data_IF_747159789297
#
_entry.id   IF_747159789297
#
_cell.length_a   1.000
_cell.length_b   1.000
_cell.length_c   1.000
_cell.angle_alpha   90.00
_cell.angle_beta   90.00
_cell.angle_gamma   90.00
#
_symmetry.space_group_name_H-M   'P 1'
#
loop_
_entity.id
_entity.type
_entity.pdbx_description
1 polymer ?
#
# COMPACT_ATOMS: atom_id res chain seq x y z
N UNK A 1 -18.97 14.67 13.21
CA UNK A 1 -19.75 13.38 13.02
C UNK A 1 -19.62 13.26 11.22
N UNK A 2 -19.10 12.17 11.17
CA UNK A 2 -17.77 10.83 11.68
C UNK A 2 -17.46 10.57 10.33
N UNK A 3 -15.85 10.43 11.64
CA UNK A 3 -14.85 10.14 10.49
C UNK A 3 -14.61 8.57 10.85
N UNK A 4 -15.07 8.13 9.78
CA UNK A 4 -15.23 6.45 10.16
C UNK A 4 -13.61 5.99 10.06
N UNK A 5 -12.99 6.05 11.20
CA UNK A 5 -11.77 5.42 11.71
C UNK A 5 -12.51 4.00 12.22
N UNK A 6 -12.24 3.09 11.80
CA UNK A 6 -12.50 1.37 12.92
C UNK A 6 -12.36 1.79 14.36
N UNK A 7 -13.07 1.53 14.76
CA UNK A 7 -13.04 1.70 16.15
C UNK A 7 -11.80 0.15 16.55
N UNK A 8 -10.54 0.80 17.38
CA UNK A 8 -10.00 -0.33 17.43
C UNK A 8 -10.26 -1.63 18.31
N UNK A 9 -10.40 -2.42 17.20
CA UNK A 9 -10.64 -3.74 18.38
C UNK A 9 -9.35 -4.20 18.88
N UNK A 10 -9.43 -4.16 19.97
CA UNK A 10 -8.25 -4.71 20.82
C UNK A 10 -7.55 -6.10 20.81
N UNK A 11 -5.97 -6.15 20.88
CA UNK A 11 -4.99 -6.83 20.48
C UNK A 11 -4.44 -7.13 19.32
N UNK A 12 -5.23 -6.07 18.32
CA UNK A 12 -4.35 -6.20 16.93
C UNK A 12 -3.05 -4.93 17.15
N UNK A 13 -1.81 -5.83 17.82
CA UNK A 13 -0.60 -4.22 18.09
C UNK A 13 -0.79 -3.32 16.93
N UNK A 14 -0.54 -2.42 16.55
CA UNK A 14 -0.57 -1.03 15.77
C UNK A 14 1.08 -1.33 15.70
N UNK A 15 1.59 -2.58 14.46
CA UNK A 15 2.83 -2.50 14.17
C UNK A 15 3.89 -1.14 13.92
N UNK A 16 4.19 -1.02 15.06
CA UNK A 16 5.54 0.27 15.36
C UNK A 16 6.74 -0.37 14.80
N UNK A 17 7.50 0.36 14.78
CA UNK A 17 8.72 0.66 14.06
C UNK A 17 9.37 -0.19 15.01
N UNK A 18 9.19 -0.32 16.43
CA UNK A 18 9.73 -0.60 17.73
C UNK A 18 10.16 -2.40 17.20
N UNK A 19 8.66 -2.86 17.01
CA UNK A 19 8.55 -4.48 16.84
C UNK A 19 9.34 -4.99 15.32
N UNK A 20 9.60 -4.01 14.50
CA UNK A 20 10.29 -4.56 12.95
C UNK A 20 11.73 -4.80 13.77
N UNK A 21 12.21 -6.39 12.31
CA UNK A 21 13.37 -6.51 13.11
C UNK A 21 14.21 -5.83 12.10
N UNK A 22 14.09 -4.89 11.64
CA UNK A 22 14.55 -4.00 10.52
C UNK A 22 14.25 -2.67 10.96
N UNK A 23 14.89 -1.36 10.65
CA UNK A 23 14.66 -0.03 10.81
C UNK A 23 13.78 0.06 9.60
N UNK A 24 12.80 0.88 9.76
CA UNK A 24 12.12 1.67 8.87
C UNK A 24 10.97 0.49 7.93
N UNK A 25 9.62 1.32 7.42
CA UNK A 25 8.61 0.49 6.80
C UNK A 25 8.87 -0.49 5.93
N UNK A 26 8.69 -1.86 6.28
CA UNK A 26 9.06 -3.03 5.50
C UNK A 26 8.04 -2.52 3.84
N UNK A 27 8.82 -3.04 3.09
CA UNK A 27 7.87 -2.57 1.90
C UNK A 27 6.67 -3.30 1.68
N UNK A 28 5.46 -2.51 1.46
CA UNK A 28 4.18 -3.00 1.59
C UNK A 28 3.90 -3.99 0.12
N UNK A 29 5.08 -4.15 -0.31
CA UNK A 29 5.06 -5.82 -1.53
C UNK A 29 5.63 -6.54 -1.32
N UNK A 30 5.97 -7.20 0.35
CA UNK A 30 6.84 -8.02 0.88
C UNK A 30 8.09 -8.24 -0.13
N UNK A 31 8.11 -9.49 -0.14
CA UNK A 31 9.32 -10.46 -0.89
C UNK A 31 9.18 -10.21 -2.45
N UNK A 32 8.53 -8.89 -2.61
CA UNK A 32 8.38 -8.68 -4.33
C UNK A 32 9.63 -7.79 -4.74
N UNK A 33 10.89 -8.94 -5.68
CA UNK A 33 11.71 -7.95 -5.99
C UNK A 33 11.62 -7.10 -7.64
N UNK A 34 11.85 -5.57 -7.78
CA UNK A 34 11.91 -4.91 -8.34
C UNK A 34 12.61 -4.68 -9.28
N UNK A 35 12.89 -4.21 -10.58
CA UNK A 35 11.70 -3.81 -11.51
C UNK A 35 10.67 -5.06 -11.57
N UNK A 36 9.56 -4.42 -11.83
CA UNK A 36 8.95 -5.71 -12.56
C UNK A 36 8.65 -5.96 -13.64
N UNK A 37 8.46 -6.84 -14.84
CA UNK A 37 8.58 -7.00 -16.17
C UNK A 37 7.45 -6.02 -16.17
N UNK A 38 7.18 -5.04 -17.43
CA UNK A 38 5.89 -4.31 -18.13
C UNK A 38 4.80 -4.91 -18.37
N UNK A 39 4.67 -6.29 -18.52
CA UNK A 39 3.60 -7.09 -18.92
C UNK A 39 3.12 -7.14 -17.45
N UNK A 40 3.65 -7.17 -16.51
CA UNK A 40 3.02 -6.95 -14.62
C UNK A 40 2.63 -6.78 -14.34
N UNK A 41 2.86 -4.75 -14.97
CA UNK A 41 2.31 -4.05 -14.07
C UNK A 41 1.04 -3.42 -14.03
N UNK A 42 0.45 -3.50 -13.10
CA UNK A 42 -0.91 -2.71 -13.01
C UNK A 42 -0.93 -1.39 -13.50
N UNK A 43 -0.26 -0.73 -13.84
CA UNK A 43 -0.55 0.09 -15.08
C UNK A 43 -1.23 0.45 -15.99
N UNK A 44 -1.93 1.44 -16.27
CA UNK A 44 -2.86 1.67 -16.88
C UNK A 44 -2.92 3.45 -17.53
N UNK A 45 -2.25 3.61 -18.99
CA UNK A 45 -2.41 4.85 -19.03
C UNK A 45 -3.19 5.70 -18.92
N UNK A 46 -3.79 6.72 -18.81
CA UNK A 46 -4.53 7.46 -18.44
C UNK A 46 -4.67 7.96 -20.11
N UNK A 47 -6.22 8.26 -20.76
CA UNK A 47 -6.36 8.59 -21.84
C UNK A 47 -7.81 9.13 -22.03
N UNK A 48 -7.50 10.78 -21.87
CA UNK A 48 -8.63 11.71 -22.34
C UNK A 48 -9.59 11.68 -23.89
N UNK A 49 -10.70 11.41 -23.68
CA UNK A 49 -11.45 11.48 -24.61
C UNK A 49 -12.23 13.56 -24.86
N UNK A 50 -11.70 13.62 -25.72
CA UNK A 50 -12.37 14.99 -26.21
C UNK A 50 -13.98 14.61 -26.65
N UNK A 51 -15.09 15.49 -25.79
CA UNK A 51 -16.37 15.59 -26.82
C UNK A 51 -16.01 16.34 -27.88
N UNK A 52 -16.78 15.74 -29.30
CA UNK A 52 -16.40 16.78 -30.38
C UNK A 52 -18.12 17.19 -30.80
#
# INVERSE_FOLDING_TARGET
MDAGWPEETGDDHAVTELLAHLSGALSPFGETQFPLPVDDLPYIHAKTVVNR
#
